data_IF_138805357969
#
_entry.id   IF_138805357969
#
_cell.length_a   1.000
_cell.length_b   1.000
_cell.length_c   1.000
_cell.angle_alpha   90.00
_cell.angle_beta   90.00
_cell.angle_gamma   90.00
#
_symmetry.space_group_name_H-M   'P 1'
#
loop_
_entity.id
_entity.type
_entity.pdbx_description
1 polymer ?
#
# COMPACT_ATOMS: atom_id res chain seq x y z
N UNK A 1 10.33 -3.07 -5.54
CA UNK A 1 9.61 -1.87 -4.86
C UNK A 1 10.11 -1.68 -3.59
N UNK A 2 11.09 -0.22 -3.56
CA UNK A 2 11.65 -0.28 -2.22
C UNK A 2 11.11 0.79 -1.43
N UNK A 3 10.46 0.04 0.04
CA UNK A 3 9.71 1.44 0.59
C UNK A 3 10.56 1.17 1.75
N UNK A 4 10.69 2.31 2.77
CA UNK A 4 11.44 2.45 3.84
C UNK A 4 10.49 3.25 4.33
N UNK A 5 10.94 2.82 6.04
CA UNK A 5 10.50 3.44 7.34
C UNK A 5 10.71 3.28 8.19
N UNK A 6 11.52 4.88 8.73
CA UNK A 6 11.81 5.10 9.73
C UNK A 6 10.93 5.42 11.20
N UNK A 7 11.54 3.89 12.73
CA UNK A 7 11.16 4.13 13.26
C UNK A 7 11.34 5.27 14.39
N UNK A 8 10.37 5.09 15.44
CA UNK A 8 10.45 6.08 16.41
C UNK A 8 10.97 5.26 17.85
N UNK A 9 11.67 6.40 18.26
CA UNK A 9 12.03 5.45 19.75
C UNK A 9 12.18 4.58 20.76
N UNK A 10 10.43 4.38 20.73
CA UNK A 10 9.29 3.75 21.36
C UNK A 10 9.23 2.44 20.44
N UNK A 11 9.73 2.35 19.15
CA UNK A 11 9.33 0.96 18.67
C UNK A 11 10.31 0.35 18.34
N UNK A 12 10.51 -1.32 18.22
CA UNK A 12 11.43 -2.01 18.32
C UNK A 12 12.30 -1.71 16.92
N UNK A 13 13.52 -2.22 16.82
CA UNK A 13 14.40 -1.92 15.56
C UNK A 13 14.22 -2.73 14.40
N UNK A 14 12.67 -4.19 14.68
CA UNK A 14 12.18 -4.65 13.12
C UNK A 14 10.87 -3.86 12.74
N UNK A 15 11.14 -2.64 13.58
CA UNK A 15 9.90 -1.31 12.44
C UNK A 15 10.53 -0.27 11.89
N UNK A 16 12.01 -0.98 11.80
CA UNK A 16 12.37 0.23 10.97
C UNK A 16 12.83 -1.04 9.38
N UNK A 17 12.89 -0.22 8.03
CA UNK A 17 12.92 -0.93 6.95
C UNK A 17 13.51 0.17 6.16
N UNK A 18 15.16 0.18 6.80
CA UNK A 18 16.72 0.93 6.14
C UNK A 18 17.40 0.08 5.46
N UNK A 19 16.85 -1.70 5.10
CA UNK A 19 17.81 -2.71 4.43
C UNK A 19 16.87 -2.70 3.49
N UNK A 20 16.71 -3.23 2.25
CA UNK A 20 16.57 -3.62 1.30
C UNK A 20 17.38 -4.03 0.21
N UNK A 21 17.44 -5.37 0.45
CA UNK A 21 18.96 -6.05 0.19
C UNK A 21 20.09 -6.23 0.32
N UNK A 22 20.90 -6.28 -0.53
CA UNK A 22 22.38 -6.02 0.00
C UNK A 22 23.27 -4.09 -0.36
N UNK A 23 21.75 -3.58 -0.97
CA UNK A 23 21.19 -1.90 -1.32
C UNK A 23 20.87 -0.89 0.12
N UNK A 24 21.82 0.37 0.36
CA UNK A 24 21.35 0.71 1.16
C UNK A 24 20.85 2.09 1.04
N UNK A 25 19.77 2.14 0.64
CA UNK A 25 18.98 3.29 0.42
C UNK A 25 17.86 3.49 1.72
N UNK A 26 17.42 4.88 2.16
CA UNK A 26 18.46 6.17 1.40
C UNK A 26 19.58 6.77 2.19
N UNK A 27 19.50 6.39 3.42
CA UNK A 27 20.47 7.20 4.34
C UNK A 27 21.43 7.31 4.12
N UNK A 28 21.84 7.26 3.02
CA UNK A 28 23.40 6.90 2.66
C UNK A 28 22.98 8.98 2.20
N UNK A 29 22.22 9.51 1.59
CA UNK A 29 21.95 10.14 0.47
C UNK A 29 22.28 11.77 1.16
N UNK A 30 23.64 12.32 1.81
CA UNK A 30 23.72 13.42 2.20
C UNK A 30 23.20 14.48 1.79
N UNK A 31 22.24 14.56 1.02
CA UNK A 31 21.57 15.64 0.11
C UNK A 31 19.89 15.58 0.93
N UNK A 32 20.06 14.73 1.01
CA UNK A 32 18.14 14.03 1.98
C UNK A 32 18.73 14.34 3.52
N UNK A 33 19.51 14.55 4.10
CA UNK A 33 19.44 14.43 5.68
C UNK A 33 19.43 15.69 6.17
N UNK A 34 18.36 16.25 6.44
CA UNK A 34 18.03 17.32 7.30
C UNK A 34 18.26 17.17 8.50
N UNK A 35 17.96 16.37 9.39
CA UNK A 35 17.96 15.68 10.39
C UNK A 35 19.00 16.16 11.59
N UNK A 36 19.07 16.91 12.65
CA UNK A 36 19.91 17.11 13.72
C UNK A 36 19.41 16.77 14.86
N UNK A 37 20.28 15.75 15.66
CA UNK A 37 20.11 15.47 17.07
C UNK A 37 19.31 16.07 18.05
N UNK A 38 20.23 17.35 18.30
CA UNK A 38 19.55 19.19 18.64
C UNK A 38 18.27 19.52 18.21
N UNK A 39 17.79 20.20 16.88
CA UNK A 39 17.22 20.80 16.20
C UNK A 39 15.80 19.94 16.10
N UNK A 40 16.16 18.43 15.94
CA UNK A 40 14.75 17.55 15.29
C UNK A 40 14.12 16.73 16.92
N UNK A 41 15.13 16.56 17.96
CA UNK A 41 15.50 15.45 18.67
C UNK A 41 15.50 13.93 17.62
N UNK A 42 16.16 13.92 16.24
CA UNK A 42 16.32 12.48 16.09
C UNK A 42 17.73 12.14 16.36
N UNK A 43 17.57 10.43 16.77
CA UNK A 43 18.37 10.29 17.53
C UNK A 43 19.24 9.30 16.44
N UNK A 44 20.26 8.41 16.51
CA UNK A 44 20.83 7.87 15.42
C UNK A 44 22.06 6.65 15.87
N UNK A 45 21.88 5.12 15.60
CA UNK A 45 22.14 4.10 16.13
C UNK A 45 23.38 3.61 15.33
N UNK A 46 24.39 3.36 15.87
CA UNK A 46 25.20 2.79 15.23
C UNK A 46 24.78 1.23 14.84
N UNK A 47 24.40 0.37 13.42
CA UNK A 47 24.25 -0.78 12.82
C UNK A 47 25.22 -2.12 13.73
N UNK A 48 24.37 -3.27 13.73
CA UNK A 48 25.37 -4.40 13.88
C UNK A 48 26.52 -4.83 12.84
N UNK A 49 26.40 -4.51 11.57
CA UNK A 49 27.23 -4.67 10.31
C UNK A 49 28.14 -3.48 10.20
N UNK A 50 29.14 -2.98 10.99
CA UNK A 50 29.91 -1.80 10.65
C UNK A 50 31.44 -2.97 9.67
N UNK A 51 31.36 -1.85 8.40
CA UNK A 51 32.56 -2.07 7.96
C UNK A 51 33.22 -0.95 8.67
N UNK A 52 34.07 -1.33 9.07
CA UNK A 52 34.76 -0.49 10.00
C UNK A 52 36.46 -0.01 9.23
N UNK A 53 36.05 0.73 7.91
CA UNK A 53 36.98 1.08 7.08
C UNK A 53 37.45 3.02 7.74
N UNK A 54 38.48 2.94 8.58
CA UNK A 54 38.63 4.42 8.89
C UNK A 54 38.08 5.16 9.94
N UNK A 55 38.24 5.21 10.66
CA UNK A 55 37.52 6.27 12.30
C UNK A 55 37.90 7.50 12.50
N UNK A 56 39.51 7.75 11.66
CA UNK A 56 40.25 8.93 12.10
C UNK A 56 40.74 9.59 10.93
N UNK A 57 39.79 10.68 11.04
CA UNK A 57 40.15 12.17 9.94
C UNK A 57 41.57 12.24 10.33
N UNK A 58 42.44 12.41 9.29
CA UNK A 58 43.95 12.83 8.82
C UNK A 58 43.73 13.89 8.27
N UNK A 59 45.14 14.46 8.29
CA UNK A 59 44.93 16.34 7.83
C UNK A 59 45.11 15.70 6.13
N UNK A 60 45.67 14.98 5.51
CA UNK A 60 45.75 14.44 4.45
C UNK A 60 44.81 13.92 3.52
N UNK A 61 43.35 13.19 4.28
CA UNK A 61 42.57 13.00 3.52
C UNK A 61 41.02 13.61 2.85
N UNK A 62 41.53 15.10 2.54
CA UNK A 62 40.22 15.96 2.49
C UNK A 62 39.77 16.00 1.66
N UNK A 63 39.77 15.43 0.86
CA UNK A 63 39.60 15.41 -0.80
C UNK A 63 38.28 14.55 -0.90
N UNK A 64 38.75 13.46 -0.43
CA UNK A 64 37.95 11.84 -0.47
C UNK A 64 36.60 11.82 -0.03
N UNK A 65 36.79 12.38 1.55
CA UNK A 65 35.94 12.14 2.69
C UNK A 65 34.28 12.96 2.14
N UNK A 66 34.76 14.17 1.34
CA UNK A 66 33.67 15.36 1.44
C UNK A 66 33.02 15.03 0.24
N UNK A 67 33.33 13.88 -0.92
CA UNK A 67 32.75 13.45 -1.75
C UNK A 67 31.25 12.06 -1.99
N UNK A 68 31.44 11.48 -0.38
CA UNK A 68 30.89 10.21 0.34
C UNK A 68 30.08 10.35 1.63
N UNK A 69 28.95 10.17 1.56
CA UNK A 69 27.85 9.87 2.24
C UNK A 69 28.80 9.78 3.98
N UNK A 70 29.63 10.70 4.33
CA UNK A 70 30.21 10.85 5.79
C UNK A 70 29.10 11.74 6.60
N UNK A 71 29.17 11.64 7.55
CA UNK A 71 29.01 12.66 8.90
C UNK A 71 30.30 12.59 10.04
N UNK A 72 30.51 13.92 10.85
CA UNK A 72 31.38 13.90 11.95
C UNK A 72 30.71 14.23 13.13
N UNK A 73 30.99 13.93 14.43
CA UNK A 73 30.68 13.83 15.72
C UNK A 73 32.42 13.70 16.72
N UNK A 74 32.29 14.77 17.81
CA UNK A 74 32.56 14.42 18.81
C UNK A 74 32.46 12.81 19.22
N UNK A 75 33.70 12.22 19.50
CA UNK A 75 33.98 10.22 20.07
C UNK A 75 34.92 10.44 20.76
N UNK A 76 34.83 9.83 21.80
CA UNK A 76 35.84 9.25 22.61
C UNK A 76 36.69 8.38 22.07
N UNK A 77 38.00 9.07 21.87
CA UNK A 77 39.21 8.32 21.49
C UNK A 77 39.94 6.91 21.89
N UNK A 78 39.36 6.85 23.38
CA UNK A 78 40.14 5.41 24.06
C UNK A 78 38.62 4.57 24.02
N UNK A 79 37.61 4.73 23.25
CA UNK A 79 36.88 4.26 23.62
C UNK A 79 36.29 3.44 21.77
N UNK A 80 36.54 2.31 21.70
CA UNK A 80 35.62 2.19 20.21
C UNK A 80 34.36 1.88 19.90
N UNK A 81 33.69 2.49 19.04
CA UNK A 81 32.46 2.88 18.48
C UNK A 81 31.81 1.16 18.88
N UNK A 82 30.70 0.92 18.88
CA UNK A 82 29.93 -0.63 18.93
C UNK A 82 28.36 -0.58 18.76
N UNK A 83 27.83 -1.43 17.39
CA UNK A 83 26.88 -1.61 17.51
C UNK A 83 25.83 -1.32 19.23
N UNK A 84 24.94 -0.41 18.24
CA UNK A 84 23.81 -0.16 19.02
C UNK A 84 24.33 1.01 19.91
N UNK A 85 25.35 1.46 19.92
CA UNK A 85 25.67 3.03 20.58
C UNK A 85 25.41 4.11 19.38
N UNK A 86 24.54 5.00 20.48
CA UNK A 86 24.18 6.61 20.02
C UNK A 86 24.94 7.34 19.49
N UNK A 87 24.89 8.37 18.31
CA UNK A 87 26.08 8.78 18.46
C UNK A 87 25.23 10.27 17.67
N UNK A 88 25.49 10.85 18.52
CA UNK A 88 25.02 12.49 17.73
C UNK A 88 25.13 13.21 16.28
N UNK A 89 24.35 13.36 15.68
CA UNK A 89 24.69 13.87 14.42
C UNK A 89 24.26 15.18 14.27
N UNK A 90 24.78 16.07 13.78
CA UNK A 90 24.68 17.54 13.15
C UNK A 90 24.84 17.76 11.84
N UNK A 91 24.03 17.91 10.97
CA UNK A 91 24.23 17.59 9.16
C UNK A 91 25.55 19.11 9.41
N UNK A 92 25.53 20.07 10.22
CA UNK A 92 26.38 21.19 10.03
C UNK A 92 28.05 21.49 11.19
N UNK A 93 27.92 20.52 11.57
CA UNK A 93 29.07 20.13 12.21
C UNK A 93 30.59 20.00 11.17
N UNK A 94 31.61 20.67 11.76
CA UNK A 94 32.88 20.91 10.68
C UNK A 94 33.54 19.49 11.13
N UNK A 95 34.08 18.96 10.39
CA UNK A 95 35.54 18.01 10.93
C UNK A 95 36.44 18.56 11.26
N UNK A 96 37.17 17.93 12.49
CA UNK A 96 38.40 18.74 13.29
C UNK A 96 39.33 17.69 13.52
N UNK A 97 40.79 17.81 13.70
CA UNK A 97 41.64 16.63 13.99
C UNK A 97 40.91 15.52 15.08
N UNK A 98 40.81 14.42 14.70
CA UNK A 98 39.96 13.34 15.79
C UNK A 98 38.74 13.50 15.97
N UNK A 99 37.96 14.15 15.16
CA UNK A 99 36.27 13.51 15.44
C UNK A 99 36.53 12.22 14.48
N UNK A 100 35.12 11.93 14.70
CA UNK A 100 35.27 10.61 14.14
C UNK A 100 34.29 11.11 12.93
N UNK A 101 34.39 10.08 12.21
CA UNK A 101 33.77 10.08 10.85
C UNK A 101 32.69 8.57 10.69
N UNK A 102 31.59 9.31 10.58
CA UNK A 102 31.07 8.05 10.52
C UNK A 102 30.01 7.70 8.93
N UNK A 103 30.18 6.64 7.74
CA UNK A 103 29.35 6.46 6.68
C UNK A 103 27.99 6.81 7.36
N UNK A 104 26.84 7.54 6.81
CA UNK A 104 25.82 7.31 6.67
C UNK A 104 25.28 5.61 7.04
N UNK A 105 25.24 5.04 6.25
CA UNK A 105 25.16 3.72 5.61
C UNK A 105 25.54 2.93 7.30
N UNK A 106 26.31 3.18 7.81
CA UNK A 106 26.82 2.98 9.57
C UNK A 106 25.49 2.96 10.53
N UNK A 107 24.84 4.03 9.98
CA UNK A 107 23.82 4.61 11.21
C UNK A 107 22.49 4.08 10.79
N UNK A 108 21.28 3.53 11.89
CA UNK A 108 19.97 3.49 11.91
C UNK A 108 19.34 5.28 12.04
N UNK A 109 18.56 5.74 11.13
CA UNK A 109 17.73 7.11 11.69
C UNK A 109 17.16 6.64 12.52
N UNK A 110 16.57 7.10 13.72
CA UNK A 110 15.63 6.83 14.39
C UNK A 110 14.76 8.20 14.81
N UNK A 111 13.57 8.54 14.19
CA UNK A 111 12.21 9.50 13.95
C UNK A 111 12.51 10.25 15.47
N UNK A 112 13.02 12.01 15.64
CA UNK A 112 12.62 12.37 17.10
C UNK A 112 11.13 13.45 16.26
N UNK A 113 10.90 14.25 17.70
CA UNK A 113 9.26 14.53 17.20
C UNK A 113 9.49 15.26 16.15
N UNK A 114 10.30 16.07 15.61
CA UNK A 114 10.70 17.14 14.73
C UNK A 114 11.30 16.65 13.63
N UNK A 115 11.61 15.46 12.90
CA UNK A 115 11.84 14.60 11.73
C UNK A 115 11.44 15.04 10.63
N UNK A 116 11.94 15.35 9.64
CA UNK A 116 11.82 15.54 8.40
C UNK A 116 12.64 15.22 7.64
N UNK A 117 13.21 13.89 7.78
CA UNK A 117 13.67 13.07 6.74
C UNK A 117 12.03 12.24 5.79
N UNK A 118 13.05 13.13 4.29
CA UNK A 118 12.13 12.41 3.42
C UNK A 118 12.24 11.33 3.00
N UNK A 119 13.52 10.40 2.97
CA UNK A 119 14.18 9.45 2.90
C UNK A 119 13.04 7.77 3.23
N UNK A 120 12.35 8.14 3.98
CA UNK A 120 11.14 7.11 4.56
C UNK A 120 9.98 7.36 5.52
N UNK A 121 9.11 6.65 5.10
CA UNK A 121 7.98 6.60 5.92
C UNK A 121 8.14 7.05 7.62
N UNK A 122 8.10 8.00 8.05
CA UNK A 122 8.15 8.03 9.59
C UNK A 122 6.86 7.61 10.56
N UNK A 123 7.34 6.53 11.47
CA UNK A 123 6.61 5.74 12.21
C UNK A 123 5.37 6.72 13.02
N UNK A 124 5.39 7.47 13.75
CA UNK A 124 5.15 8.77 14.46
C UNK A 124 3.83 9.07 13.54
N UNK A 125 3.49 8.75 12.20
CA UNK A 125 2.75 9.20 11.24
C UNK A 125 1.92 7.81 10.35
N UNK A 126 2.48 6.93 10.53
CA UNK A 126 1.90 5.43 9.78
C UNK A 126 2.69 4.52 10.50
N UNK A 127 1.54 3.29 11.00
CA UNK A 127 2.18 2.26 12.34
C UNK A 127 2.50 1.19 11.12
N UNK A 128 3.50 0.26 11.64
CA UNK A 128 4.19 -1.25 10.89
C UNK A 128 2.56 -2.17 10.54
N UNK A 129 1.57 -2.13 11.35
CA UNK A 129 0.55 -2.58 11.33
C UNK A 129 -0.13 -2.18 9.99
N UNK A 130 -0.70 -0.98 9.84
CA UNK A 130 -1.30 -0.53 8.52
C UNK A 130 0.01 -0.27 7.46
N UNK A 131 1.29 -0.37 7.45
CA UNK A 131 2.17 -0.59 6.53
C UNK A 131 2.18 -2.10 6.22
N UNK A 132 1.47 -3.11 6.46
CA UNK A 132 1.80 -4.44 6.39
C UNK A 132 1.69 -5.04 4.69
N UNK A 133 2.68 -5.37 4.13
CA UNK A 133 2.88 -6.20 3.23
C UNK A 133 3.35 -4.93 1.95
N UNK A 134 3.47 -3.74 2.47
CA UNK A 134 3.60 -2.54 1.29
C UNK A 134 4.96 -2.73 0.42
N UNK A 135 5.84 -3.62 1.09
CA UNK A 135 7.18 -3.97 0.59
C UNK A 135 7.19 -5.26 -0.52
N UNK A 136 6.03 -6.02 -0.49
CA UNK A 136 5.60 -7.43 -0.73
C UNK A 136 5.29 -7.09 -2.49
N UNK A 137 5.99 -7.87 -3.00
CA UNK A 137 5.87 -8.45 -4.66
C UNK A 137 4.69 -9.65 -4.77
N UNK A 138 4.22 -10.18 -6.21
CA UNK A 138 4.00 -11.50 -6.69
C UNK A 138 3.89 -10.88 -8.03
N UNK A 139 4.20 -11.97 -8.93
CA UNK A 139 4.23 -12.28 -10.36
C UNK A 139 3.14 -13.45 -11.10
N UNK A 140 2.74 -12.56 -12.07
CA UNK A 140 1.91 -13.69 -12.86
C UNK A 140 2.84 -14.24 -13.88
N UNK A 141 3.31 -15.83 -13.83
CA UNK A 141 3.78 -16.59 -14.20
C UNK A 141 3.17 -17.23 -15.70
N UNK A 142 3.68 -17.10 -16.40
CA UNK A 142 3.57 -17.82 -17.93
C UNK A 142 3.26 -19.57 -17.45
N UNK A 143 2.44 -19.92 -18.20
CA UNK A 143 2.14 -21.64 -18.15
C UNK A 143 2.91 -22.08 -18.71
N UNK A 144 3.38 -23.16 -18.36
CA UNK A 144 4.93 -24.11 -19.37
C UNK A 144 3.76 -25.56 -19.58
N UNK A 145 4.24 -25.67 -20.53
CA UNK A 145 3.35 -27.30 -21.19
C UNK A 145 3.13 -28.32 -20.18
N UNK A 146 3.92 -28.76 -19.09
CA UNK A 146 4.02 -29.35 -18.01
C UNK A 146 2.79 -28.79 -16.69
N UNK A 147 2.26 -27.29 -16.95
CA UNK A 147 1.68 -26.83 -15.74
C UNK A 147 0.15 -27.17 -15.52
N UNK A 148 0.27 -28.31 -14.31
CA UNK A 148 -1.37 -28.93 -13.58
C UNK A 148 -1.72 -27.71 -12.51
N UNK A 149 -3.06 -27.99 -12.28
CA UNK A 149 -3.77 -27.33 -11.54
C UNK A 149 -3.50 -27.80 -9.78
N UNK A 150 -3.13 -26.86 -9.08
CA UNK A 150 -3.01 -27.26 -7.73
C UNK A 150 -4.08 -27.03 -6.55
N UNK A 151 -4.76 -26.92 -5.42
CA UNK A 151 -5.69 -26.96 -4.84
C UNK A 151 -5.76 -25.42 -4.74
N UNK A 152 -5.02 -24.93 -4.48
CA UNK A 152 -4.33 -23.70 -3.81
C UNK A 152 -4.41 -22.46 -4.71
N UNK A 153 -4.82 -22.82 -6.12
CA UNK A 153 -5.18 -21.81 -7.45
C UNK A 153 -6.61 -21.19 -7.36
N UNK A 154 -6.54 -20.19 -7.63
CA UNK A 154 -7.97 -19.48 -7.74
C UNK A 154 -8.57 -19.96 -9.05
N UNK A 155 -9.57 -19.70 -9.25
CA UNK A 155 -10.84 -19.95 -10.81
C UNK A 155 -9.99 -19.13 -12.00
N UNK A 156 -9.49 -17.88 -11.46
CA UNK A 156 -9.04 -17.36 -13.25
C UNK A 156 -7.90 -18.22 -13.36
N UNK A 157 -7.13 -18.84 -12.52
CA UNK A 157 -5.89 -19.02 -12.62
C UNK A 157 -5.99 -20.61 -13.79
N UNK A 158 -6.84 -21.12 -13.73
CA UNK A 158 -7.19 -22.37 -14.34
C UNK A 158 -7.51 -22.48 -15.87
N UNK A 159 -8.32 -21.07 -15.85
CA UNK A 159 -8.40 -20.65 -17.60
C UNK A 159 -7.62 -19.84 -18.04
N UNK A 160 -6.88 -19.43 -17.47
CA UNK A 160 -5.62 -18.02 -17.94
C UNK A 160 -4.50 -18.57 -18.46
N UNK A 161 -4.01 -17.81 -19.37
CA UNK A 161 -2.26 -18.68 -19.48
C UNK A 161 -1.26 -18.37 -18.90
N UNK A 162 -1.79 -17.23 -17.39
CA UNK A 162 -1.02 -17.18 -16.31
C UNK A 162 -1.23 -17.95 -15.29
N UNK A 163 -0.46 -17.72 -14.45
CA UNK A 163 -0.81 -18.54 -12.95
C UNK A 163 0.15 -17.50 -11.77
N UNK A 164 -0.28 -17.35 -10.55
CA UNK A 164 0.41 -16.16 -9.38
C UNK A 164 1.67 -16.78 -9.04
N UNK A 165 2.60 -16.53 -8.50
CA UNK A 165 3.83 -17.06 -8.17
C UNK A 165 3.53 -16.93 -6.39
N UNK A 166 4.40 -17.78 -5.94
CA UNK A 166 4.79 -16.85 -4.23
C UNK A 166 4.87 -15.46 -4.03
N UNK A 167 5.09 -15.27 -3.14
CA UNK A 167 5.38 -13.38 -2.55
C UNK A 167 6.66 -13.50 -2.15
N UNK A 168 7.51 -12.40 -2.12
CA UNK A 168 8.80 -12.01 -1.84
C UNK A 168 8.69 -10.47 -1.05
N UNK A 169 9.46 -10.17 0.01
CA UNK A 169 9.67 -8.79 0.79
C UNK A 169 10.93 -8.33 -0.03
N UNK A 170 10.53 -7.19 0.31
CA UNK A 170 12.09 -6.43 0.47
C UNK A 170 12.85 -6.20 -1.16
N UNK A 171 11.92 -6.65 -2.08
CA UNK A 171 12.67 -5.80 -3.93
C UNK A 171 13.57 -4.80 -4.22
N UNK A 172 15.09 -5.39 -4.29
CA UNK A 172 15.95 -4.26 -4.42
C UNK A 172 16.47 -4.29 -5.96
N UNK A 173 16.51 -3.33 -6.56
CA UNK A 173 17.17 -3.18 -7.64
C UNK A 173 16.33 -3.35 -8.98
N UNK A 174 16.78 -3.52 -10.38
CA UNK A 174 15.99 -3.83 -11.44
C UNK A 174 16.10 -5.21 -11.97
N UNK A 175 17.15 -5.78 -11.64
CA UNK A 175 17.83 -7.01 -12.54
C UNK A 175 18.18 -8.13 -11.46
N UNK A 176 17.89 -8.21 -10.35
CA UNK A 176 18.07 -9.35 -8.83
C UNK A 176 16.63 -10.41 -9.32
N UNK A 177 17.30 -11.87 -9.70
CA UNK A 177 16.86 -12.72 -9.16
C UNK A 177 16.45 -12.53 -7.67
N UNK A 178 15.06 -13.27 -6.76
CA UNK A 178 14.45 -13.19 -5.41
C UNK A 178 13.77 -14.55 -5.34
N UNK A 179 14.19 -15.33 -4.26
CA UNK A 179 13.15 -16.35 -3.76
C UNK A 179 12.12 -15.88 -3.67
N UNK A 180 10.97 -16.67 -3.92
CA UNK A 180 9.42 -16.24 -3.85
C UNK A 180 8.51 -17.35 -2.46
N UNK A 181 8.01 -17.03 -1.68
CA UNK A 181 7.46 -17.56 -0.51
C UNK A 181 5.72 -17.61 -0.33
N UNK A 182 5.22 -18.76 -0.99
CA UNK A 182 5.65 -20.24 -0.78
C UNK A 182 6.01 -20.81 -2.38
N UNK A 183 6.30 -22.04 -2.59
CA UNK A 183 6.94 -22.21 -4.14
C UNK A 183 5.76 -22.40 -4.96
N UNK A 184 5.18 -22.05 -5.85
CA UNK A 184 3.73 -22.50 -6.38
C UNK A 184 4.35 -22.90 -7.82
N UNK A 185 3.85 -24.25 -7.88
CA UNK A 185 4.28 -24.41 -9.24
C UNK A 185 5.63 -25.29 -9.96
N UNK A 186 6.45 -25.47 -9.15
CA UNK A 186 7.31 -25.34 -9.05
C UNK A 186 8.72 -24.39 -9.37
N UNK A 187 8.01 -23.10 -9.12
CA UNK A 187 8.70 -21.77 -8.79
C UNK A 187 9.22 -21.38 -7.77
N UNK A 188 10.66 -21.76 -7.82
CA UNK A 188 11.37 -21.08 -6.52
C UNK A 188 11.55 -19.32 -6.72
N UNK A 189 12.57 -19.22 -7.67
CA UNK A 189 12.17 -18.10 -7.62
C UNK A 189 11.97 -17.18 -8.76
N UNK A 190 11.77 -15.67 -8.85
CA UNK A 190 11.60 -14.87 -9.71
C UNK A 190 12.59 -13.72 -10.38
N UNK A 191 11.87 -13.51 -11.41
CA UNK A 191 12.64 -12.65 -12.25
C UNK A 191 12.57 -11.52 -12.53
N UNK A 192 12.15 -10.38 -11.80
CA UNK A 192 11.30 -9.21 -11.87
C UNK A 192 11.83 -8.38 -12.80
N UNK A 193 10.92 -8.17 -14.19
CA UNK A 193 11.30 -6.90 -15.33
C UNK A 193 10.60 -6.46 -15.02
N UNK A 194 10.07 -5.04 -15.78
CA UNK A 194 8.99 -3.99 -15.77
C UNK A 194 8.82 -4.21 -16.93
N UNK A 195 7.11 -4.56 -17.28
CA UNK A 195 7.09 -4.62 -18.92
C UNK A 195 7.24 -3.08 -19.63
N UNK A 196 6.92 -2.47 -18.52
CA UNK A 196 7.10 -1.13 -19.07
C UNK A 196 8.81 -0.11 -19.56
N UNK A 197 9.60 -0.47 -18.64
CA UNK A 197 10.77 -0.04 -18.27
C UNK A 197 11.76 -0.27 -19.30
N UNK A 198 11.47 -2.06 -19.71
CA UNK A 198 12.48 -3.34 -19.89
C UNK A 198 11.85 -3.92 -20.55
N UNK A 199 12.81 -4.72 -21.57
CA UNK A 199 12.66 -5.59 -22.87
C UNK A 199 11.98 -6.55 -22.49
N UNK A 200 10.49 -6.98 -22.91
CA UNK A 200 10.12 -7.41 -21.89
C UNK A 200 9.33 -9.13 -22.89
N UNK A 201 9.23 -10.05 -22.90
CA UNK A 201 8.62 -11.21 -23.44
C UNK A 201 7.71 -11.84 -22.98
N UNK A 202 6.52 -11.65 -22.73
CA UNK A 202 5.53 -11.98 -22.13
C UNK A 202 4.94 -13.86 -22.23
N UNK A 203 5.53 -14.33 -23.35
CA UNK A 203 5.48 -15.69 -23.06
C UNK A 203 6.42 -16.44 -22.37
N UNK A 204 7.38 -15.74 -21.24
CA UNK A 204 8.49 -16.13 -20.82
C UNK A 204 8.85 -15.60 -19.60
N UNK A 205 8.60 -14.45 -19.47
CA UNK A 205 8.56 -13.19 -18.53
C UNK A 205 7.55 -13.19 -17.21
N UNK A 206 7.93 -13.20 -16.21
CA UNK A 206 7.24 -12.89 -15.26
C UNK A 206 6.63 -11.26 -14.91
N UNK A 207 5.38 -10.84 -15.02
CA UNK A 207 4.80 -9.69 -14.43
C UNK A 207 4.92 -9.35 -13.08
N UNK A 208 5.43 -8.57 -12.49
CA UNK A 208 5.53 -8.03 -11.28
C UNK A 208 4.18 -6.59 -10.97
N UNK A 209 4.14 -7.10 -9.38
CA UNK A 209 2.89 -6.64 -9.08
C UNK A 209 3.02 -6.61 -7.74
N UNK A 210 1.90 -5.73 -7.06
CA UNK A 210 1.58 -5.47 -5.42
C UNK A 210 0.11 -6.28 -5.47
N UNK A 211 0.39 -7.70 -4.56
CA UNK A 211 -0.80 -8.41 -4.13
C UNK A 211 -2.06 -7.37 -3.83
N UNK A 212 -1.76 -5.79 -2.93
CA UNK A 212 -2.33 -5.08 -2.54
C UNK A 212 -3.13 -4.52 -4.06
N UNK A 213 -2.45 -4.52 -5.57
CA UNK A 213 -3.04 -3.72 -6.48
C UNK A 213 -3.43 -4.99 -7.45
N UNK A 214 -3.39 -6.10 -6.99
CA UNK A 214 -4.29 -7.06 -7.81
C UNK A 214 -4.97 -7.94 -7.15
N UNK A 215 -5.28 -7.72 -5.79
CA UNK A 215 -6.73 -7.74 -4.91
C UNK A 215 -7.66 -7.02 -5.18
N UNK A 216 -7.39 -5.61 -5.60
CA UNK A 216 -8.04 -4.49 -5.85
C UNK A 216 -8.82 -4.41 -7.13
N UNK A 217 -7.53 -4.78 -7.93
CA UNK A 217 -8.36 -5.17 -9.74
C UNK A 217 -9.09 -6.08 -9.78
N UNK A 218 -8.95 -7.78 -8.75
CA UNK A 218 -9.41 -8.58 -8.91
C UNK A 218 -11.19 -8.32 -8.37
N UNK A 219 -11.49 -6.98 -7.38
CA UNK A 219 -12.82 -6.49 -6.87
C UNK A 219 -13.26 -5.83 -7.77
N UNK A 220 -12.27 -4.96 -8.65
CA UNK A 220 -12.94 -4.41 -9.15
C UNK A 220 -13.24 -4.68 -11.09
N UNK A 221 -12.54 -5.98 -11.21
CA UNK A 221 -13.15 -6.37 -12.60
C UNK A 221 -14.18 -7.64 -12.22
N UNK A 222 -14.31 -7.96 -11.41
CA UNK A 222 -15.58 -9.39 -11.28
C UNK A 222 -16.55 -8.00 -10.70
N UNK A 223 -16.51 -6.67 -10.15
CA UNK A 223 -17.78 -6.30 -10.15
C UNK A 223 -18.20 -5.47 -11.37
N UNK A 224 -17.76 -4.90 -12.22
CA UNK A 224 -17.60 -4.55 -14.02
C UNK A 224 -18.06 -5.50 -14.93
N UNK A 225 -16.77 -6.78 -15.11
CA UNK A 225 -17.03 -7.88 -15.90
C UNK A 225 -17.38 -9.60 -15.71
N UNK A 226 -17.62 -9.48 -14.19
CA UNK A 226 -18.12 -10.97 -13.43
C UNK A 226 -17.13 -12.12 -13.58
N UNK A 227 -15.70 -11.09 -14.17
CA UNK A 227 -14.60 -12.56 -14.12
C UNK A 227 -13.08 -11.74 -14.08
N UNK A 228 -11.92 -12.02 -14.17
CA UNK A 228 -10.72 -11.60 -13.33
C UNK A 228 -9.93 -11.69 -15.08
N UNK A 229 -9.98 -10.47 -15.61
CA UNK A 229 -9.51 -10.84 -17.44
C UNK A 229 -7.76 -10.68 -17.68
N UNK A 230 -7.41 -11.44 -16.77
CA UNK A 230 -6.01 -11.58 -16.51
C UNK A 230 -5.04 -12.10 -17.98
N UNK A 231 -5.07 -13.12 -19.05
CA UNK A 231 -4.91 -12.53 -20.32
C UNK A 231 -5.13 -11.43 -21.09
N UNK A 232 -6.21 -10.58 -20.93
CA UNK A 232 -6.67 -9.40 -21.27
C UNK A 232 -5.79 -8.17 -21.12
N UNK A 233 -5.09 -8.04 -19.43
CA UNK A 233 -4.65 -7.52 -19.34
C UNK A 233 -2.76 -7.49 -19.66
N UNK A 234 -2.57 -9.00 -19.42
CA UNK A 234 -1.35 -9.38 -20.41
C UNK A 234 -0.78 -8.90 -21.52
N UNK A 235 -2.21 -9.08 -22.74
CA UNK A 235 -2.14 -8.70 -23.88
C UNK A 235 -1.75 -7.22 -24.05
N UNK A 236 -2.93 -6.17 -23.29
CA UNK A 236 -2.93 -4.89 -23.51
C UNK A 236 -1.45 -4.62 -22.99
N UNK A 237 -0.91 -4.88 -21.92
CA UNK A 237 0.82 -4.78 -21.52
C UNK A 237 1.63 -4.82 -22.96
N UNK A 238 1.34 -5.92 -23.44
CA UNK A 238 2.37 -6.42 -24.42
C UNK A 238 1.92 -5.61 -25.73
N UNK A 239 0.76 -5.11 -26.12
CA UNK A 239 0.24 -4.02 -26.98
C UNK A 239 0.97 -2.69 -26.68
N UNK A 240 1.21 -2.12 -25.56
CA UNK A 240 2.08 -1.03 -25.27
C UNK A 240 3.06 -0.93 -25.59
N UNK A 241 4.15 -2.10 -25.58
CA UNK A 241 5.25 -2.41 -25.89
C UNK A 241 6.45 -1.12 -24.75
N UNK A 242 7.49 -0.42 -25.17
CA UNK A 242 8.03 0.07 -24.24
C UNK A 242 7.79 1.55 -24.74
N UNK A 243 6.28 1.92 -25.25
CA UNK A 243 6.25 3.02 -25.05
C UNK A 243 4.89 3.95 -23.96
N UNK A 244 6.36 5.19 -23.65
CA UNK A 244 5.34 6.13 -22.75
C UNK A 244 3.88 5.49 -22.36
N UNK A 245 3.67 4.72 -21.18
CA UNK A 245 2.25 4.81 -20.81
C UNK A 245 2.04 5.94 -20.09
N UNK A 246 1.35 7.02 -20.39
CA UNK A 246 1.28 8.01 -19.80
C UNK A 246 0.98 7.87 -18.61
N UNK A 247 -0.29 7.40 -18.17
CA UNK A 247 -1.09 7.34 -16.83
C UNK A 247 0.00 6.48 -16.20
N UNK A 248 0.80 5.79 -16.11
CA UNK A 248 2.15 5.03 -15.25
C UNK A 248 3.34 6.16 -15.09
N UNK A 249 3.38 6.47 -16.74
CA UNK A 249 4.51 7.50 -16.61
C UNK A 249 4.66 8.76 -15.23
N UNK A 250 3.65 9.18 -14.97
CA UNK A 250 3.47 10.48 -14.38
C UNK A 250 4.29 9.78 -12.46
N UNK A 251 3.69 8.48 -12.36
CA UNK A 251 4.32 7.35 -11.34
C UNK A 251 5.49 7.01 -11.28
N UNK A 252 6.47 7.14 -12.60
CA UNK A 252 7.78 6.84 -12.59
C UNK A 252 8.57 7.87 -13.19
N UNK A 253 8.06 8.88 -13.81
CA UNK A 253 9.05 10.16 -13.74
C UNK A 253 9.81 10.31 -12.51
N UNK A 254 11.17 9.97 -12.77
CA UNK A 254 12.29 10.07 -11.57
C UNK A 254 12.09 8.36 -11.59
N UNK A 255 12.74 7.78 -12.20
CA UNK A 255 13.12 6.09 -11.54
C UNK A 255 14.69 6.35 -12.08
N UNK A 256 15.24 7.00 -11.84
CA UNK A 256 16.86 7.54 -12.11
C UNK A 256 16.71 8.46 -10.47
N UNK A 257 16.38 8.69 -9.96
CA UNK A 257 16.00 9.55 -8.59
C UNK A 257 16.02 8.97 -7.52
N UNK A 258 16.28 9.27 -6.56
CA UNK A 258 16.12 8.68 -4.75
C UNK A 258 14.55 8.62 -4.96
N UNK A 259 13.96 7.55 -4.92
CA UNK A 259 12.35 7.82 -3.78
C UNK A 259 12.47 8.33 -2.88
N UNK A 260 11.87 9.74 -2.80
CA UNK A 260 11.52 10.73 -2.05
C UNK A 260 9.90 10.59 -1.22
N UNK A 261 9.55 10.61 -0.05
CA UNK A 261 8.50 10.50 0.39
C UNK A 261 8.46 11.90 1.06
N UNK A 262 6.66 12.50 0.20
CA UNK A 262 6.18 13.61 0.82
C UNK A 262 5.43 13.76 2.08
N UNK A 263 5.56 14.10 3.30
CA UNK A 263 4.92 14.52 4.47
C UNK A 263 3.79 14.57 4.53
N UNK A 264 3.09 13.88 4.72
CA UNK A 264 0.90 13.79 4.78
C UNK A 264 0.92 12.77 4.00
N UNK A 265 1.39 12.48 2.77
CA UNK A 265 1.41 11.15 2.16
C UNK A 265 1.96 9.65 2.18
N UNK A 266 1.61 9.51 3.68
CA UNK A 266 1.86 8.24 4.49
C UNK A 266 1.17 7.09 4.23
N UNK A 267 -0.72 7.66 4.03
CA UNK A 267 -1.44 6.55 3.42
C UNK A 267 -1.32 6.20 2.00
N UNK A 268 -0.32 6.56 1.39
CA UNK A 268 -0.25 5.67 -0.20
C UNK A 268 0.41 4.60 0.23
N UNK A 269 1.49 4.45 1.47
CA UNK A 269 2.26 3.00 1.73
C UNK A 269 1.15 2.12 3.09
N UNK A 270 -0.40 2.84 3.05
CA UNK A 270 -1.29 2.13 3.89
C UNK A 270 -1.85 0.57 3.19
N UNK A 271 -1.69 -0.49 3.76
CA UNK A 271 -2.18 -1.58 2.95
C UNK A 271 -3.66 -1.69 2.96
N UNK A 272 -4.46 -1.40 1.89
CA UNK A 272 -5.91 -1.32 1.62
C UNK A 272 -7.12 -2.03 2.16
N UNK A 273 -6.36 -3.19 2.41
CA UNK A 273 -7.19 -4.23 2.59
C UNK A 273 -6.72 -3.97 4.48
N UNK A 274 -6.60 -3.04 5.06
CA UNK A 274 -6.06 -2.92 6.50
C UNK A 274 -6.59 -1.09 6.89
N UNK A 275 -7.70 -1.23 7.47
CA UNK A 275 -8.16 0.28 7.70
C UNK A 275 -8.83 0.09 9.12
N UNK A 276 -8.57 -0.30 10.25
CA UNK A 276 -8.72 -0.37 11.71
C UNK A 276 -10.08 0.44 12.14
N UNK A 277 -10.15 1.63 11.89
CA UNK A 277 -11.09 2.62 12.04
C UNK A 277 -12.33 2.80 11.53
N UNK A 278 -12.57 1.76 10.36
CA UNK A 278 -13.50 1.77 9.30
C UNK A 278 -14.25 0.14 9.99
N UNK A 279 -13.78 -0.16 10.36
CA UNK A 279 -14.53 -1.45 11.49
C UNK A 279 -15.31 -0.82 12.40
N UNK A 280 -14.96 -0.11 13.41
CA UNK A 280 -16.00 0.95 14.25
C UNK A 280 -16.48 1.63 13.61
N UNK A 281 -16.27 2.24 12.68
CA UNK A 281 -17.56 3.14 11.74
C UNK A 281 -18.71 2.10 11.33
N UNK A 282 -18.38 1.32 10.63
CA UNK A 282 -19.25 0.15 10.51
C UNK A 282 -20.11 -0.85 11.52
N UNK A 283 -19.62 -0.48 12.64
CA UNK A 283 -20.30 -1.65 13.73
C UNK A 283 -20.96 -0.89 14.26
N UNK A 284 -20.80 1.18 14.63
CA UNK A 284 -21.56 1.87 14.94
C UNK A 284 -22.65 2.04 14.00
N UNK A 285 -22.76 2.10 12.61
CA UNK A 285 -23.80 2.37 11.81
C UNK A 285 -24.72 1.34 11.69
N UNK A 286 -24.42 0.17 12.88
CA UNK A 286 -25.11 -1.32 12.21
C UNK A 286 -25.73 -1.49 13.86
N UNK A 287 -25.11 -0.48 14.56
CA UNK A 287 -25.64 -0.06 15.92
C UNK A 287 -27.08 0.67 16.04
N UNK A 288 -28.14 -0.31 15.76
CA UNK A 288 -29.59 0.77 15.89
C UNK A 288 -30.59 0.33 16.29
N UNK A 289 -31.35 1.32 17.01
CA UNK A 289 -32.51 0.83 17.91
C UNK A 289 -33.80 0.16 16.89
N UNK A 290 -34.77 -0.36 17.64
CA UNK A 290 -35.46 -1.54 16.98
C UNK A 290 -36.78 -0.95 16.14
N UNK A 291 -36.99 0.58 16.48
CA UNK A 291 -37.88 1.36 15.64
C UNK A 291 -37.14 2.07 14.18
N UNK A 292 -36.03 1.76 14.56
CA UNK A 292 -35.10 2.60 12.84
C UNK A 292 -35.53 2.21 12.01
N UNK A 293 -36.15 2.74 10.82
CA UNK A 293 -36.50 2.09 9.54
C UNK A 293 -35.74 3.05 8.07
N UNK A 294 -35.34 3.08 7.49
CA UNK A 294 -34.48 3.16 6.06
C UNK A 294 -35.38 4.36 5.70
N UNK A 295 -36.78 4.64 5.89
CA UNK A 295 -37.20 5.39 5.55
C UNK A 295 -37.20 6.91 6.30
N UNK A 296 -36.45 6.70 7.36
CA UNK A 296 -36.59 7.66 8.71
C UNK A 296 -35.49 9.05 7.75
N UNK A 297 -36.31 10.27 8.17
CA UNK A 297 -35.48 11.65 7.76
C UNK A 297 -34.36 12.08 8.48
N UNK A 298 -33.00 12.21 8.13
CA UNK A 298 -31.65 12.10 8.38
C UNK A 298 -31.52 13.84 8.72
N UNK A 299 -32.68 14.64 8.71
CA UNK A 299 -32.42 15.78 9.19
C UNK A 299 -33.04 16.42 10.16
N UNK A 300 -32.73 17.64 10.79
CA UNK A 300 -34.20 17.98 12.14
C UNK A 300 -35.21 18.51 11.05
N UNK A 301 -36.54 18.15 11.32
CA UNK A 301 -37.52 18.46 11.10
C UNK A 301 -37.69 20.25 11.48
N UNK A 302 -37.67 21.12 10.17
CA UNK A 302 -37.91 22.67 10.55
C UNK A 302 -39.76 22.28 10.55
N UNK A 303 -40.30 22.64 11.67
CA UNK A 303 -42.33 22.73 11.35
C UNK A 303 -42.36 23.20 9.52
N UNK A 304 -43.43 22.94 8.97
CA UNK A 304 -44.23 23.59 8.28
C UNK A 304 -44.36 24.31 7.66
N UNK A 305 -43.80 25.51 7.18
CA UNK A 305 -44.56 26.89 6.53
C UNK A 305 -45.20 26.39 5.51
N UNK A 306 -45.79 26.94 4.77
CA UNK A 306 -46.92 26.81 3.96
C UNK A 306 -46.08 26.91 2.60
N UNK A 307 -45.44 25.50 1.94
CA UNK A 307 -44.56 25.62 1.35
C UNK A 307 -45.21 25.44 -0.60
N UNK A 308 -45.40 26.98 -1.38
CA UNK A 308 -45.67 26.70 -2.62
C UNK A 308 -44.60 25.96 -3.68
N UNK A 309 -44.20 24.78 -2.88
CA UNK A 309 -43.29 23.99 -3.73
C UNK A 309 -44.02 22.97 -4.89
N UNK A 310 -43.85 22.81 -6.37
CA UNK A 310 -44.34 22.07 -6.68
C UNK A 310 -43.97 20.48 -6.52
N UNK A 311 -42.82 20.68 -5.77
CA UNK A 311 -42.71 18.76 -5.83
C UNK A 311 -43.09 18.56 -4.93
N UNK A 312 -43.92 18.95 -3.58
CA UNK A 312 -44.34 18.48 -2.43
C UNK A 312 -46.34 18.01 -3.09
N UNK A 313 -46.81 18.24 -4.16
CA UNK A 313 -47.22 17.71 -4.79
C UNK A 313 -47.18 16.15 -5.45
N UNK A 314 -46.50 15.89 -5.28
CA UNK A 314 -45.62 14.41 -6.26
C UNK A 314 -46.02 13.26 -4.58
N UNK A 315 -46.66 12.30 -4.89
CA UNK A 315 -46.25 11.64 -4.14
C UNK A 315 -44.36 10.97 -2.90
N UNK A 316 -44.26 10.38 -2.07
CA UNK A 316 -43.06 10.08 -1.67
C UNK A 316 -42.22 9.65 -2.34
N UNK A 317 -42.89 8.48 -3.28
CA UNK A 317 -42.95 7.31 -4.56
C UNK A 317 -42.02 8.14 -5.03
N UNK A 318 -42.54 9.00 -5.97
CA UNK A 318 -42.22 10.04 -6.88
C UNK A 318 -40.90 11.16 -6.84
N UNK A 319 -40.76 10.97 -5.79
CA UNK A 319 -39.86 11.93 -4.68
C UNK A 319 -38.61 11.10 -4.73
N UNK A 320 -38.84 9.97 -4.46
CA UNK A 320 -37.71 9.21 -3.90
C UNK A 320 -37.08 8.89 -5.15
N UNK A 321 -38.02 8.38 -6.58
CA UNK A 321 -37.27 8.29 -7.99
C UNK A 321 -36.69 9.28 -8.46
N UNK A 322 -37.61 10.56 -8.50
CA UNK A 322 -36.26 11.79 -8.37
C UNK A 322 -34.80 12.01 -7.87
N UNK A 323 -35.26 11.75 -6.65
CA UNK A 323 -33.60 11.58 -5.80
C UNK A 323 -32.65 10.31 -5.70
N UNK A 324 -33.14 9.30 -6.98
CA UNK A 324 -32.50 8.61 -7.71
C UNK A 324 -31.68 8.45 -8.75
N UNK A 325 -32.30 9.35 -9.68
CA UNK A 325 -31.15 10.02 -10.98
C UNK A 325 -30.41 10.60 -10.99
N UNK A 326 -29.99 11.50 -9.24
CA UNK A 326 -29.35 12.76 -9.29
C UNK A 326 -28.17 12.15 -8.33
N UNK A 327 -26.84 12.71 -8.55
CA UNK A 327 -25.72 12.29 -8.38
C UNK A 327 -25.68 13.22 -7.17
N UNK A 328 -24.52 12.72 -6.03
CA UNK A 328 -24.64 13.57 -4.24
C UNK A 328 -24.94 14.92 -4.68
N UNK A 329 -24.25 15.53 -5.44
CA UNK A 329 -23.74 17.56 -5.79
C UNK A 329 -25.22 17.90 -6.04
N UNK A 330 -25.66 17.16 -6.84
CA UNK A 330 -27.07 17.81 -7.29
C UNK A 330 -28.50 17.29 -6.45
N UNK A 331 -28.27 16.53 -5.47
CA UNK A 331 -29.40 16.10 -4.72
C UNK A 331 -28.89 17.19 -3.48
N UNK A 332 -27.41 17.90 -3.66
CA UNK A 332 -27.44 18.68 -2.25
C UNK A 332 -27.96 20.21 -3.00
N UNK A 333 -27.66 20.30 -4.30
CA UNK A 333 -28.38 21.76 -4.83
C UNK A 333 -29.50 21.90 -4.93
N UNK A 334 -30.71 20.60 -5.04
CA UNK A 334 -31.92 20.09 -5.13
C UNK A 334 -32.66 20.41 -3.62
N UNK A 335 -31.70 20.04 -2.59
CA UNK A 335 -32.08 20.53 -0.71
C UNK A 335 -32.17 21.78 -0.66
N UNK A 336 -31.50 22.95 -1.50
CA UNK A 336 -31.21 24.11 -0.85
C UNK A 336 -32.21 24.76 -2.21
N UNK A 337 -33.01 24.10 -2.81
CA UNK A 337 -33.71 24.90 -4.13
C UNK A 337 -35.14 24.33 -3.49
N UNK A 338 -35.47 23.23 -3.20
CA UNK A 338 -36.90 22.71 -2.83
C UNK A 338 -36.42 22.19 -1.36
N UNK A 339 -37.67 22.82 -0.68
CA UNK A 339 -37.77 22.17 0.72
C UNK A 339 -38.95 20.89 0.99
N UNK A 340 -39.43 20.31 -0.12
CA UNK A 340 -39.51 19.27 -0.28
C UNK A 340 -38.61 17.82 0.11
N UNK A 341 -37.50 18.16 -0.60
CA UNK A 341 -36.65 17.67 0.02
C UNK A 341 -35.49 17.81 0.63
N UNK A 342 -35.95 18.73 1.86
CA UNK A 342 -34.71 18.92 2.80
C UNK A 342 -34.35 17.77 3.77
N UNK A 343 -35.37 16.54 3.54
CA UNK A 343 -35.43 15.65 4.29
C UNK A 343 -35.01 14.49 3.05
N UNK A 344 -34.23 13.67 3.48
CA UNK A 344 -33.74 12.65 2.87
C UNK A 344 -33.61 11.56 3.78
N UNK A 345 -34.20 10.32 2.86
CA UNK A 345 -34.43 8.91 3.68
C UNK A 345 -33.14 8.87 3.97
N UNK A 346 -33.10 7.90 4.44
CA UNK A 346 -31.76 6.76 5.22
C UNK A 346 -31.44 5.75 3.83
N UNK A 347 -32.41 5.35 3.19
CA UNK A 347 -31.46 4.81 2.12
C UNK A 347 -31.20 5.30 1.09
N UNK A 348 -31.17 6.11 0.78
CA UNK A 348 -30.51 7.01 -0.25
C UNK A 348 -28.87 7.01 -0.33
N UNK A 349 -28.72 7.02 1.12
CA UNK A 349 -27.21 6.74 1.39
C UNK A 349 -26.85 5.67 1.05
N UNK A 350 -26.95 4.30 1.12
CA UNK A 350 -26.92 3.07 0.43
C UNK A 350 -26.45 3.18 -0.69
N UNK A 351 -27.11 3.78 -2.03
CA UNK A 351 -27.01 4.31 -3.21
C UNK A 351 -25.88 4.75 -3.31
N UNK A 352 -25.39 6.10 -2.24
CA UNK A 352 -24.70 7.04 -2.44
C UNK A 352 -23.20 6.33 -2.17
N UNK A 353 -23.13 5.63 -1.40
CA UNK A 353 -22.32 5.26 -0.92
C UNK A 353 -21.41 4.14 -2.02
N UNK A 354 -22.47 3.50 -2.46
CA UNK A 354 -22.17 1.93 -3.81
C UNK A 354 -21.32 3.33 -5.10
N UNK A 355 -21.91 4.73 -5.56
CA UNK A 355 -21.62 4.99 -6.36
C UNK A 355 -20.32 6.10 -6.22
N UNK A 356 -20.51 6.62 -5.17
CA UNK A 356 -18.99 7.69 -4.45
C UNK A 356 -18.48 7.32 -4.06
N UNK A 357 -18.11 5.80 -3.31
CA UNK A 357 -17.36 5.08 -2.99
C UNK A 357 -17.25 3.67 -3.23
N UNK A 358 -17.22 3.33 -4.58
CA UNK A 358 -17.49 1.91 -5.38
C UNK A 358 -16.12 0.87 -4.57
N UNK A 359 -15.07 1.55 -4.13
CA UNK A 359 -13.84 1.00 -3.29
C UNK A 359 -14.42 0.47 -2.16
N UNK A 360 -15.51 0.72 -1.77
CA UNK A 360 -15.95 0.27 -0.35
C UNK A 360 -16.92 -1.37 -0.71
N UNK A 361 -15.93 -2.36 -0.89
CA UNK A 361 -16.57 -3.65 -1.65
C UNK A 361 -17.11 -4.14 -0.60
N UNK A 362 -16.70 -4.19 0.88
CA UNK A 362 -17.73 -4.60 2.24
C UNK A 362 -19.33 -4.28 2.25
N UNK A 363 -19.50 -3.46 1.21
CA UNK A 363 -21.27 -3.31 1.03
C UNK A 363 -21.77 -4.20 0.00
N UNK A 364 -20.93 -4.53 -0.51
CA UNK A 364 -21.79 -5.05 -2.28
C UNK A 364 -21.32 -6.35 -2.68
N UNK A 365 -19.77 -6.83 -2.29
CA UNK A 365 -18.92 -8.02 -2.20
C UNK A 365 -19.50 -8.64 -1.22
N UNK A 366 -18.99 -10.48 -1.45
CA UNK A 366 -19.76 -11.23 -0.45
C UNK A 366 -18.27 -12.17 -0.34
N UNK A 367 -17.26 -12.18 -1.41
CA UNK A 367 -15.93 -12.27 -1.11
C UNK A 367 -14.95 -11.89 -0.34
N UNK A 368 -14.14 -12.77 0.59
CA UNK A 368 -13.04 -12.10 1.63
C UNK A 368 -11.83 -11.58 1.07
N UNK A 369 -11.41 -10.70 1.56
CA UNK A 369 -9.96 -10.14 1.18
C UNK A 369 -9.27 -10.94 0.50
N UNK A 370 -8.54 -10.60 0.12
CA UNK A 370 -7.59 -11.01 -1.14
C UNK A 370 -6.35 -11.74 -0.26
N UNK A 371 -5.91 -12.84 -0.05
CA UNK A 371 -5.41 -13.99 0.51
C UNK A 371 -3.60 -12.87 0.73
N UNK A 372 -3.12 -12.93 -0.82
CA UNK A 372 -1.80 -12.61 -0.96
C UNK A 372 -1.76 -11.26 -0.55
N UNK A 373 -2.84 -10.07 -0.07
CA UNK A 373 -2.72 -8.55 0.13
C UNK A 373 -2.84 -8.61 1.95
N UNK A 374 -3.00 -9.76 2.85
CA UNK A 374 -3.55 -9.49 3.53
C UNK A 374 -2.31 -11.11 4.59
N UNK A 375 -1.15 -11.16 3.96
CA UNK A 375 0.06 -12.46 4.25
C UNK A 375 1.02 -11.13 4.09
N UNK A 376 2.14 -11.90 4.99
CA UNK A 376 3.66 -10.92 4.27
C UNK A 376 4.52 -12.42 4.13
N UNK A 377 5.68 -12.34 3.43
CA UNK A 377 6.60 -13.47 3.08
C UNK A 377 7.00 -13.71 5.11
N UNK A 378 7.42 -12.82 6.05
CA UNK A 378 7.31 -13.43 7.50
C UNK A 378 6.24 -14.27 7.87
N UNK A 379 4.94 -13.87 7.55
CA UNK A 379 4.15 -14.57 8.31
C UNK A 379 4.12 -16.08 7.64
N UNK A 380 4.70 -16.42 6.49
CA UNK A 380 4.57 -17.44 5.63
C UNK A 380 5.85 -18.14 6.13
N UNK A 381 6.95 -17.29 6.74
CA UNK A 381 8.57 -18.10 7.48
C UNK A 381 8.06 -18.68 9.22
N UNK A 382 7.26 -17.61 9.65
CA UNK A 382 6.66 -18.01 10.91
C UNK A 382 5.67 -19.79 11.03
N UNK A 383 5.02 -19.56 9.83
CA UNK A 383 4.47 -20.84 9.45
C UNK A 383 4.68 -21.88 8.54
N UNK A 384 5.90 -22.18 8.37
CA UNK A 384 6.31 -23.16 7.61
C UNK A 384 6.43 -24.22 7.95
N UNK A 385 5.41 -24.82 7.02
CA UNK A 385 5.14 -26.75 7.31
C UNK A 385 6.39 -27.46 6.72
N UNK A 386 6.95 -27.13 5.25
CA UNK A 386 7.94 -27.66 4.96
C UNK A 386 8.65 -26.84 4.05
N UNK A 387 9.67 -26.54 3.94
CA UNK A 387 10.73 -26.28 2.99
C UNK A 387 11.99 -26.31 2.67
N UNK A 388 12.64 -25.64 1.75
CA UNK A 388 14.06 -25.90 1.46
C UNK A 388 15.11 -25.10 1.24
N UNK A 389 16.25 -25.38 1.35
CA UNK A 389 17.69 -24.06 1.67
C UNK A 389 17.80 -24.26 0.01
N UNK A 390 17.61 -22.48 -0.79
CA UNK A 390 17.88 -22.89 -2.33
C UNK A 390 18.93 -21.70 -1.77
N UNK A 391 20.09 -22.01 -2.98
CA UNK A 391 20.94 -20.79 -3.06
C UNK A 391 20.49 -19.42 -3.07
N UNK A 392 20.94 -18.11 -2.10
CA UNK A 392 20.84 -17.06 -2.54
C UNK A 392 21.93 -15.88 -2.75
N UNK A 393 22.77 -16.03 -3.44
CA UNK A 393 23.63 -14.94 -3.44
C UNK A 393 24.07 -13.62 -2.78
N UNK A 394 22.56 -12.78 -2.61
CA UNK A 394 22.58 -11.61 -1.55
C UNK A 394 22.17 -11.72 -0.21
N UNK A 395 22.13 -12.74 0.41
CA UNK A 395 22.20 -13.10 1.62
C UNK A 395 23.52 -13.41 1.78
N UNK A 396 24.03 -13.06 3.25
CA UNK A 396 25.04 -13.36 4.12
C UNK A 396 24.99 -15.48 4.57
N UNK A 397 26.17 -15.53 4.41
CA UNK A 397 25.93 -17.32 4.23
C UNK A 397 25.11 -18.17 2.87
N UNK A 398 25.10 -17.41 1.86
CA UNK A 398 24.73 -18.22 0.47
C UNK A 398 23.33 -19.08 0.69
N UNK A 399 22.48 -18.81 1.06
CA UNK A 399 21.39 -19.39 1.31
C UNK A 399 20.10 -18.69 1.72
N UNK A 400 19.22 -19.17 1.29
CA UNK A 400 17.64 -18.64 1.98
C UNK A 400 16.74 -19.97 2.34
N UNK A 401 16.71 -19.90 3.35
CA UNK A 401 15.05 -20.82 3.46
C UNK A 401 14.02 -20.41 2.51
N UNK A 402 13.56 -21.27 1.99
CA UNK A 402 12.31 -21.46 0.97
C UNK A 402 11.22 -21.93 1.69
N UNK A 403 9.78 -21.35 1.77
CA UNK A 403 9.05 -22.08 2.07
C UNK A 403 8.35 -23.08 1.00
N UNK A 404 8.06 -24.03 1.28
CA UNK A 404 6.94 -25.19 -0.14
C UNK A 404 5.57 -24.93 0.30
N UNK A 405 5.26 -24.90 1.91
CA UNK A 405 3.83 -24.83 1.84
C UNK A 405 3.96 -24.77 3.66
N UNK A 406 2.23 -24.11 4.01
CA UNK A 406 2.68 -23.12 5.52
C UNK A 406 1.26 -24.10 5.82
N UNK A 407 1.42 -23.82 7.25
CA UNK A 407 0.54 -24.46 7.79
C UNK A 407 -0.83 -22.92 8.09
N UNK A 408 -0.65 -22.15 7.63
CA UNK A 408 -1.78 -20.64 7.82
C UNK A 408 -3.25 -21.88 7.58
N UNK A 409 -4.15 -21.45 8.52
CA UNK A 409 -5.30 -22.01 8.51
C UNK A 409 -6.31 -20.23 7.38
N UNK A 410 -6.15 -20.49 5.88
CA UNK A 410 -6.86 -19.46 5.14
C UNK A 410 -7.97 -18.89 5.16
N UNK A 411 -8.86 -19.77 5.95
CA UNK A 411 -9.90 -19.61 6.49
C UNK A 411 -10.43 -18.35 7.91
N UNK A 412 -9.64 -18.93 8.75
CA UNK A 412 -9.81 -18.34 10.05
C UNK A 412 -8.70 -17.14 9.69
N UNK A 413 -7.64 -16.89 9.15
CA UNK A 413 -6.93 -15.87 8.77
C UNK A 413 -7.81 -14.34 8.24
N UNK A 414 -8.62 -15.09 6.32
CA UNK A 414 -9.36 -13.96 6.39
C UNK A 414 -10.41 -13.76 7.10
N UNK A 415 -10.90 -14.54 7.61
CA UNK A 415 -11.92 -13.52 9.25
C UNK A 415 -11.81 -12.76 9.62
N UNK A 416 -10.52 -12.63 10.18
CA UNK A 416 -9.74 -12.18 11.05
C UNK A 416 -9.72 -10.65 10.51
N UNK A 417 -9.79 -10.62 8.72
CA UNK A 417 -8.84 -9.20 7.91
C UNK A 417 -10.65 -9.09 7.14
N UNK A 418 -11.69 -9.73 7.55
CA UNK A 418 -13.00 -9.27 6.62
C UNK A 418 -13.86 -8.42 7.70
N UNK A 419 -14.35 -7.54 7.55
CA UNK A 419 -15.10 -6.30 7.68
C UNK A 419 -16.25 -6.88 8.22
N UNK A 420 -16.86 -6.43 9.16
CA UNK A 420 -17.92 -6.87 9.64
C UNK A 420 -19.34 -6.20 7.99
N UNK A 421 -19.85 -7.10 7.37
CA UNK A 421 -20.93 -7.17 6.38
C UNK A 421 -21.98 -6.12 7.10
N UNK A 422 -22.12 -5.16 6.41
CA UNK A 422 -23.47 -4.24 6.90
C UNK A 422 -24.65 -4.67 6.33
N UNK A 423 -25.96 -4.53 6.99
CA UNK A 423 -27.25 -5.19 6.86
C UNK A 423 -28.06 -4.26 5.65
N UNK A 424 -28.56 -4.16 4.99
CA UNK A 424 -29.03 -3.68 4.07
C UNK A 424 -30.37 -2.90 4.65
N UNK A 425 -31.00 -3.68 5.44
CA UNK A 425 -32.05 -3.50 6.40
C UNK A 425 -31.94 -2.72 7.46
N UNK A 426 -30.63 -2.74 8.15
CA UNK A 426 -30.30 -2.82 9.84
C UNK A 426 -29.15 -1.95 9.99
N UNK A 427 -28.76 -1.21 8.78
CA UNK A 427 -27.34 -0.09 8.99
C UNK A 427 -27.88 1.49 8.74
N UNK A 428 -28.19 2.45 9.89
CA UNK A 428 -27.61 3.88 9.08
C UNK A 428 -26.81 4.15 8.09
N UNK A 429 -27.10 4.12 6.95
CA UNK A 429 -26.32 4.48 5.81
C UNK A 429 -25.89 6.04 5.83
N UNK A 430 -27.06 6.81 6.24
CA UNK A 430 -26.70 7.64 6.48
C UNK A 430 -25.34 8.54 7.55
N UNK A 431 -25.55 7.99 8.55
CA UNK A 431 -24.45 7.72 9.72
C UNK A 431 -23.11 7.26 9.06
N UNK A 432 -23.11 6.06 8.02
CA UNK A 432 -21.87 5.35 7.65
C UNK A 432 -21.22 6.22 6.59
N UNK A 433 -21.90 6.61 5.89
CA UNK A 433 -21.52 8.05 4.86
C UNK A 433 -20.69 9.11 5.34
N UNK A 434 -21.35 9.91 5.98
CA UNK A 434 -20.89 11.20 6.92
C UNK A 434 -19.58 10.87 7.61
N UNK A 435 -19.71 10.07 8.51
CA UNK A 435 -18.80 9.60 9.65
C UNK A 435 -17.65 9.38 8.41
N UNK A 436 -17.93 7.88 7.18
CA UNK A 436 -16.70 8.14 6.73
C UNK A 436 -15.83 9.28 5.93
N UNK A 437 -16.46 10.31 5.50
CA UNK A 437 -15.91 11.45 5.09
C UNK A 437 -16.13 12.61 6.47
N UNK A 438 -16.32 12.49 6.98
CA UNK A 438 -15.34 13.15 8.64
C UNK A 438 -14.46 12.55 8.49
N UNK A 439 -14.19 11.75 8.57
CA UNK A 439 -12.99 10.90 9.34
C UNK A 439 -12.17 10.58 8.49
N UNK A 440 -12.10 10.99 6.73
CA UNK A 440 -11.69 10.56 5.71
C UNK A 440 -9.99 10.65 5.94
N UNK A 441 -9.35 11.61 6.75
CA UNK A 441 -7.94 11.82 6.57
C UNK A 441 -6.88 10.65 7.85
N UNK A 442 -8.08 9.97 8.73
CA UNK A 442 -7.64 8.70 9.53
C UNK A 442 -7.95 7.56 8.62
N UNK A 443 -8.72 7.44 7.84
CA UNK A 443 -8.67 6.12 7.18
C UNK A 443 -7.80 5.63 6.07
N UNK A 444 -6.24 5.83 6.70
CA UNK A 444 -5.45 5.41 5.64
C UNK A 444 -5.56 4.67 4.43
N UNK A 445 -5.45 3.51 4.60
CA UNK A 445 -5.82 2.22 4.15
C UNK A 445 -6.90 1.83 3.12
N UNK A 446 -7.99 2.81 3.10
CA UNK A 446 -9.41 3.91 2.52
C UNK A 446 -8.81 4.52 1.45
N UNK A 447 -8.04 5.05 1.59
CA UNK A 447 -7.19 6.95 0.93
C UNK A 447 -6.71 5.64 -0.19
N UNK A 448 -5.40 4.84 0.38
CA UNK A 448 -4.81 4.04 -1.08
C UNK A 448 -5.98 3.47 -1.42
N UNK A 449 -6.79 2.50 -0.95
CA UNK A 449 -7.76 2.04 -1.77
C UNK A 449 -8.63 2.94 -2.95
N UNK A 450 -8.99 3.65 -2.41
CA UNK A 450 -9.37 4.90 -3.39
C UNK A 450 -8.60 4.94 -4.46
N UNK A 451 -7.42 5.76 -3.96
CA UNK A 451 -5.82 5.83 -5.55
C UNK A 451 -6.32 4.50 -6.46
N UNK A 452 -5.79 3.62 -5.35
CA UNK A 452 -5.34 2.00 -6.51
C UNK A 452 -6.82 1.54 -7.62
N UNK A 453 -7.94 2.14 -7.09
CA UNK A 453 -8.99 1.80 -7.68
C UNK A 453 -9.00 2.62 -8.64
N UNK A 454 -9.10 3.56 -8.36
CA UNK A 454 -9.47 4.99 -9.71
C UNK A 454 -8.08 4.86 -10.94
N UNK A 455 -6.91 4.47 -10.04
CA UNK A 455 -5.88 4.16 -11.25
C UNK A 455 -6.86 2.77 -12.43
N UNK A 456 -7.11 1.86 -11.32
CA UNK A 456 -7.18 0.60 -12.45
C UNK A 456 -8.26 0.93 -12.91
N UNK A 457 -9.71 1.32 -12.84
CA UNK A 457 -10.85 2.04 -13.62
C UNK A 457 -10.97 2.75 -14.71
N UNK A 458 -9.38 3.54 -15.12
CA UNK A 458 -8.80 4.09 -16.10
C UNK A 458 -8.26 2.82 -17.04
N UNK A 459 -7.54 2.28 -16.41
CA UNK A 459 -6.45 0.75 -16.67
C UNK A 459 -7.54 0.42 -17.70
N UNK A 460 -8.92 -0.38 -17.03
CA UNK A 460 -9.48 -1.40 -17.31
C UNK A 460 -10.68 -0.61 -18.34
N UNK A 461 -10.75 0.89 -18.42
CA UNK A 461 -11.30 1.90 -19.37
C UNK A 461 -10.51 1.51 -20.68
N UNK A 462 -9.31 1.80 -20.57
CA UNK A 462 -8.51 2.00 -21.93
C UNK A 462 -8.08 0.13 -22.45
N UNK A 463 -8.00 -0.70 -21.55
CA UNK A 463 -8.24 -1.72 -21.94
C UNK A 463 -9.61 -2.43 -23.01
N UNK A 464 -10.44 -1.54 -22.66
CA UNK A 464 -11.99 -1.66 -23.31
C UNK A 464 -11.93 -1.20 -24.28
N UNK A 465 -11.66 -0.03 -24.30
CA UNK A 465 -11.75 0.80 -25.71
C UNK A 465 -10.63 0.37 -26.47
N UNK A 466 -9.42 0.04 -26.22
CA UNK A 466 -8.30 -1.32 -27.26
C UNK A 466 -8.97 -2.39 -28.18
N UNK A 467 -10.32 -2.54 -27.31
CA UNK A 467 -10.65 -4.15 -28.27
C UNK A 467 -11.38 -3.58 -29.14
N UNK A 468 -11.99 -2.09 -28.54
CA UNK A 468 -13.17 -1.66 -30.19
C UNK A 468 -12.78 -1.53 -30.90
N UNK A 469 -11.66 -0.78 -30.57
CA UNK A 469 -10.39 -0.31 -32.04
C UNK A 469 -10.19 -1.68 -33.21
N UNK A 470 -10.29 -2.55 -32.19
CA UNK A 470 -9.51 -3.56 -33.17
C UNK A 470 -10.53 -4.60 -33.78
N UNK A 471 -12.29 -4.00 -33.52
CA UNK A 471 -13.23 -4.72 -34.02
C UNK A 471 -13.67 -4.27 -35.08
#
# INVERSE_FOLDING_TARGET
MCVARVRTLDEPQDASWSRIAADLWPDGLHQMWSCSTKETGCQYQLRDELQLNNFIYGEDERDWLRHNAHTFCDWDRERRPQAGDWVPIDPKYKPRPGSMAIHLEDVEHVAGPGCRYPGGYIGKRISVAEMQGCNVVQCLVPKREDWKPAVDDYPFEKDSAHFLSGIRAGLCGRDSTVVVNPIRHGVTEMSHKCPILDPFDFTTDEIPFHPWCFGTWMKLTCSRLGYVPVDDLVKFLESQGTLPFQPVQHHFEGADRSWVYNPGEEWQAANPFYAPKLRNLMERAMDVPSTFTLHDGVFQRTPPKASSDIFSLLPAELRHLVLQYLPSKDIASLRLASRTFHQLPVSLFYRLLIEDMPWLWEIWSDDPPYFWATVTEKNLQDHEKEGIDVHDPYRQGGTTRCVISHTIDVEKHLEQWTYPKPSRYKTNWFTLYCDIKKNWHELKGLRNRKRIWGFQTQLLDLMNWSKDLRT
#
